data_IF_255500436530
#
_entry.id   IF_255500436530
#
_cell.length_a   1.000
_cell.length_b   1.000
_cell.length_c   1.000
_cell.angle_alpha   90.00
_cell.angle_beta   90.00
_cell.angle_gamma   90.00
#
_symmetry.space_group_name_H-M   'P 1'
#
loop_
_entity.id
_entity.type
_entity.pdbx_description
1 polymer ?
#
# COMPACT_ATOMS: atom_id res chain seq x y z
N UNK A 1 -26.56 26.81 10.50
CA UNK A 1 -25.61 26.98 9.66
C UNK A 1 -25.59 26.36 8.41
N UNK A 2 -25.30 27.26 7.37
CA UNK A 2 -25.42 26.54 6.08
C UNK A 2 -23.82 26.28 5.68
N UNK A 3 -23.52 24.96 5.29
CA UNK A 3 -22.37 24.12 4.76
C UNK A 3 -22.31 25.33 3.44
N UNK A 4 -21.17 25.91 3.61
CA UNK A 4 -20.68 26.29 2.38
C UNK A 4 -19.64 25.47 1.49
N UNK A 5 -20.36 24.71 0.25
CA UNK A 5 -19.09 24.01 -0.35
C UNK A 5 -18.02 25.12 -0.91
N UNK A 6 -16.75 25.08 0.12
CA UNK A 6 -15.65 25.38 -0.63
C UNK A 6 -15.12 25.38 -1.72
N UNK A 7 -14.67 26.38 -2.69
CA UNK A 7 -14.05 25.90 -4.30
C UNK A 7 -12.80 25.13 -3.82
N UNK A 8 -12.99 24.01 -4.85
CA UNK A 8 -11.67 22.99 -4.93
C UNK A 8 -10.20 23.86 -4.88
N UNK A 9 -9.98 25.13 -5.27
CA UNK A 9 -8.52 25.90 -4.93
C UNK A 9 -9.02 26.48 -3.35
N UNK A 10 -10.00 26.16 -2.89
CA UNK A 10 -10.09 27.12 -0.78
C UNK A 10 -10.22 25.85 -0.14
N UNK A 11 -9.97 24.31 -0.50
CA UNK A 11 -9.18 23.17 0.19
C UNK A 11 -7.89 23.45 0.53
N UNK A 12 -7.51 24.58 0.25
CA UNK A 12 -5.81 24.37 0.01
C UNK A 12 -5.40 25.78 0.51
N UNK A 13 -6.16 26.55 1.09
CA UNK A 13 -6.11 27.75 2.06
C UNK A 13 -6.80 28.02 3.54
N UNK A 14 -5.89 28.21 4.01
CA UNK A 14 -6.06 28.56 5.48
C UNK A 14 -5.78 27.55 6.76
N UNK A 15 -5.92 26.86 7.66
CA UNK A 15 -5.46 25.81 8.85
C UNK A 15 -6.57 24.39 7.94
N UNK A 16 -5.68 23.66 8.46
CA UNK A 16 -5.69 22.40 7.64
C UNK A 16 -4.16 21.44 7.85
N UNK A 17 -4.44 20.11 7.69
CA UNK A 17 -3.32 19.49 7.69
C UNK A 17 -3.27 18.67 6.50
N UNK A 18 -1.78 18.42 5.58
CA UNK A 18 -1.95 18.72 4.28
C UNK A 18 -0.69 17.50 4.09
N UNK A 19 -0.38 16.49 3.27
CA UNK A 19 0.49 15.76 2.63
C UNK A 19 1.01 16.66 1.64
N UNK A 20 2.25 16.62 1.57
CA UNK A 20 3.10 17.18 0.12
C UNK A 20 4.43 16.02 -0.03
N UNK A 21 4.20 16.09 -1.45
CA UNK A 21 5.59 15.09 -2.04
C UNK A 21 5.60 15.80 -3.17
N UNK A 22 7.61 15.69 -2.91
CA UNK A 22 8.55 16.58 -4.22
C UNK A 22 8.93 15.44 -4.96
N UNK A 23 8.74 15.14 -6.09
CA UNK A 23 10.14 14.18 -6.69
C UNK A 23 10.93 14.89 -7.31
N UNK A 24 12.02 14.51 -7.20
CA UNK A 24 13.43 15.12 -8.29
C UNK A 24 12.96 14.99 -9.75
N UNK A 25 12.90 15.42 -10.36
CA UNK A 25 12.78 15.62 -11.66
C UNK A 25 13.68 14.22 -12.79
N UNK A 26 12.81 13.37 -13.39
CA UNK A 26 13.55 12.50 -13.71
C UNK A 26 13.67 11.41 -12.88
N UNK A 27 13.40 10.90 -11.54
CA UNK A 27 13.15 10.21 -10.30
C UNK A 27 15.03 10.01 -9.96
N UNK A 28 15.86 11.00 -10.53
CA UNK A 28 17.34 11.13 -9.89
C UNK A 28 17.61 10.53 -8.90
N UNK A 29 18.39 10.04 -7.93
CA UNK A 29 18.26 9.64 -6.84
C UNK A 29 19.94 10.99 -5.92
N UNK A 30 19.09 11.86 -6.33
CA UNK A 30 20.35 12.89 -5.69
C UNK A 30 20.11 13.66 -3.95
N UNK A 31 19.05 12.86 -3.46
CA UNK A 31 18.70 13.46 -2.07
C UNK A 31 19.63 12.56 -0.97
N UNK A 32 19.94 11.07 -1.70
CA UNK A 32 20.76 10.23 -1.07
C UNK A 32 20.52 8.81 -1.60
N UNK A 33 20.95 8.39 -0.42
CA UNK A 33 21.43 6.55 -0.95
C UNK A 33 20.44 5.45 -0.03
N UNK A 34 19.72 4.62 -0.23
CA UNK A 34 18.69 3.71 0.20
C UNK A 34 19.48 2.47 0.72
N UNK A 35 19.71 1.96 2.10
CA UNK A 35 20.68 1.44 2.90
C UNK A 35 20.04 0.69 4.19
N UNK A 36 20.78 -0.48 4.65
CA UNK A 36 20.22 -1.15 5.01
C UNK A 36 20.84 -1.01 6.69
N UNK A 37 20.76 -0.23 7.74
CA UNK A 37 21.52 -0.37 9.10
C UNK A 37 21.13 -0.62 10.35
N UNK A 38 21.86 -1.20 11.09
CA UNK A 38 21.35 -1.21 12.49
C UNK A 38 21.36 0.27 13.52
N UNK A 39 20.42 0.21 13.58
CA UNK A 39 20.36 1.53 14.30
C UNK A 39 20.89 1.99 15.37
N UNK A 40 21.17 3.11 15.50
CA UNK A 40 21.94 3.89 16.93
C UNK A 40 20.53 4.10 17.33
N UNK A 41 20.45 2.80 18.79
CA UNK A 41 19.34 3.46 19.95
C UNK A 41 19.29 4.01 20.58
N UNK A 42 20.81 4.00 21.02
CA UNK A 42 21.12 5.13 22.51
C UNK A 42 20.34 6.41 21.85
N UNK A 43 20.26 6.95 20.66
CA UNK A 43 19.63 8.14 20.28
C UNK A 43 18.30 8.41 19.93
N UNK A 44 17.28 8.96 20.71
CA UNK A 44 15.41 9.02 20.54
C UNK A 44 14.84 8.94 19.61
N UNK A 45 15.58 9.46 18.51
CA UNK A 45 15.21 9.09 16.87
C UNK A 45 15.15 8.03 16.45
N UNK A 46 16.21 7.01 16.71
CA UNK A 46 16.37 6.03 15.74
C UNK A 46 15.50 4.92 17.04
N UNK A 47 15.47 5.23 18.14
CA UNK A 47 14.86 4.81 18.89
C UNK A 47 12.91 4.48 18.77
N UNK A 48 12.80 5.86 18.42
CA UNK A 48 11.50 6.10 18.06
C UNK A 48 11.19 5.39 16.66
N UNK A 49 12.00 5.36 15.53
CA UNK A 49 11.83 4.46 14.18
C UNK A 49 11.86 3.26 14.65
N UNK A 50 12.67 2.23 15.20
CA UNK A 50 12.65 0.87 15.40
C UNK A 50 11.50 0.39 15.92
N UNK A 51 10.44 0.99 16.61
CA UNK A 51 9.53 0.74 17.42
C UNK A 51 8.39 0.68 15.91
N UNK A 52 8.77 1.48 15.19
CA UNK A 52 7.45 1.55 13.69
C UNK A 52 7.73 1.08 12.44
N UNK A 53 9.53 0.37 12.21
CA UNK A 53 10.15 0.13 11.21
C UNK A 53 11.06 -1.20 11.58
N UNK A 54 10.05 -2.43 10.72
CA UNK A 54 10.79 -3.45 10.46
C UNK A 54 12.21 -3.91 10.29
N UNK A 55 12.92 -4.59 11.20
CA UNK A 55 13.85 -5.16 10.54
C UNK A 55 13.86 -5.54 9.42
N UNK A 56 14.95 -5.55 8.21
CA UNK A 56 15.18 -5.64 6.62
C UNK A 56 15.66 -7.55 6.77
N UNK A 57 16.26 -7.73 7.96
CA UNK A 57 17.35 -8.69 7.91
C UNK A 57 17.09 -9.45 9.21
N UNK A 58 17.76 -10.35 10.10
CA UNK A 58 17.73 -11.22 11.01
C UNK A 58 18.81 -10.69 12.23
N UNK A 59 19.95 -9.59 11.56
CA UNK A 59 20.93 -8.98 12.33
C UNK A 59 20.17 -7.70 12.92
N UNK A 60 19.00 -6.99 12.24
CA UNK A 60 17.97 -6.03 12.93
C UNK A 60 18.04 -5.02 12.65
N UNK A 61 19.04 -5.01 11.37
CA UNK A 61 18.75 -3.57 10.43
C UNK A 61 17.81 -3.34 9.72
N UNK A 62 18.02 -1.99 9.82
CA UNK A 62 16.22 -1.36 9.12
C UNK A 62 16.85 -0.46 7.78
N UNK A 63 16.12 -0.27 7.23
CA UNK A 63 16.00 0.42 5.70
C UNK A 63 15.82 1.69 5.84
N UNK A 64 16.91 2.52 5.78
CA UNK A 64 16.99 4.75 5.81
C UNK A 64 17.61 4.90 4.45
N UNK A 65 17.31 6.23 4.15
CA UNK A 65 18.36 7.21 3.62
C UNK A 65 19.55 7.47 4.20
N UNK A 66 20.56 7.01 3.63
CA UNK A 66 21.91 7.64 3.99
C UNK A 66 21.70 9.33 3.33
N UNK A 67 21.38 10.13 3.47
CA UNK A 67 21.58 11.69 2.85
C UNK A 67 22.55 11.70 1.96
N UNK A 68 22.64 12.49 1.05
CA UNK A 68 23.35 13.13 0.52
C UNK A 68 24.04 14.18 1.23
N UNK A 69 25.05 15.13 0.58
CA UNK A 69 25.03 16.47 0.79
C UNK A 69 23.99 17.28 0.36
N UNK A 70 23.55 17.54 -0.60
CA UNK A 70 22.76 17.98 -1.12
C UNK A 70 21.12 17.55 -0.11
N UNK A 71 20.71 16.32 0.21
CA UNK A 71 19.80 16.04 0.75
C UNK A 71 19.68 16.38 2.38
N UNK A 72 21.25 16.29 2.89
CA UNK A 72 21.19 17.27 4.50
C UNK A 72 20.77 18.85 4.03
N UNK A 73 20.95 19.65 3.21
CA UNK A 73 21.13 21.10 2.74
C UNK A 73 18.85 21.08 3.15
N UNK A 74 18.62 20.32 1.89
CA UNK A 74 17.17 20.17 1.76
C UNK A 74 16.59 19.94 2.82
N UNK A 75 16.85 18.59 3.58
CA UNK A 75 16.44 18.42 5.40
C UNK A 75 16.34 19.78 6.12
N UNK A 76 17.64 20.36 6.12
CA UNK A 76 18.10 21.80 6.65
C UNK A 76 16.78 22.83 6.60
N UNK A 77 16.56 23.35 5.22
CA UNK A 77 15.32 24.29 4.59
C UNK A 77 13.98 23.60 5.16
N UNK A 78 13.55 21.86 5.13
CA UNK A 78 12.02 21.83 5.72
C UNK A 78 12.22 22.17 7.39
N UNK A 79 13.45 22.19 8.03
CA UNK A 79 13.30 22.09 9.39
C UNK A 79 12.89 23.73 9.47
N UNK A 80 13.63 24.38 8.54
CA UNK A 80 13.08 25.76 8.95
C UNK A 80 11.62 26.77 8.10
N UNK A 81 10.82 25.34 8.26
CA UNK A 81 9.60 26.31 7.53
C UNK A 81 9.00 26.52 9.00
N UNK A 82 8.86 26.28 10.27
CA UNK A 82 8.04 26.49 11.58
C UNK A 82 8.95 28.19 11.46
N UNK A 83 10.13 28.40 11.27
CA UNK A 83 10.56 29.56 11.94
C UNK A 83 10.19 30.75 10.39
N UNK A 84 10.39 30.17 9.50
CA UNK A 84 9.72 31.05 8.29
C UNK A 84 8.70 31.22 8.26
N UNK A 85 7.41 30.24 8.60
CA UNK A 85 6.00 30.76 9.26
C UNK A 85 5.80 31.14 10.16
N UNK A 86 6.69 31.73 11.37
CA UNK A 86 6.73 32.20 12.57
C UNK A 86 5.77 31.38 13.77
N UNK A 87 6.20 30.16 13.50
CA UNK A 87 5.14 29.13 14.12
C UNK A 87 4.03 29.06 13.70
N UNK A 88 3.33 29.40 12.63
CA UNK A 88 1.90 28.97 12.56
C UNK A 88 2.00 27.69 10.99
N UNK A 89 3.33 26.97 11.56
CA UNK A 89 3.20 25.90 10.72
C UNK A 89 4.28 24.44 11.34
N UNK A 90 3.41 23.61 11.92
CA UNK A 90 4.32 22.12 11.92
C UNK A 90 4.63 21.41 11.89
N UNK A 91 5.82 20.95 11.82
CA UNK A 91 5.83 20.00 10.42
C UNK A 91 5.55 18.43 11.87
N UNK A 92 4.72 17.52 11.27
CA UNK A 92 4.28 16.20 11.92
C UNK A 92 5.31 15.53 11.57
N UNK A 93 5.40 15.54 10.16
CA UNK A 93 6.70 14.41 9.78
C UNK A 93 7.61 14.52 8.87
N UNK A 94 8.19 13.97 8.33
CA UNK A 94 8.77 14.20 7.16
C UNK A 94 9.94 12.72 6.36
N UNK A 95 9.88 12.56 5.45
CA UNK A 95 11.06 11.31 5.26
C UNK A 95 11.68 12.09 3.05
N UNK A 96 13.12 11.93 3.35
CA UNK A 96 13.75 12.29 2.36
C UNK A 96 13.80 10.86 1.83
N UNK A 97 13.64 10.46 0.43
CA UNK A 97 14.01 9.25 0.02
C UNK A 97 15.24 9.88 -0.86
N UNK A 98 16.17 8.83 -1.87
CA UNK A 98 16.60 9.51 -2.56
C UNK A 98 16.65 10.04 -3.91
N UNK A 99 15.01 9.96 -4.27
CA UNK A 99 14.91 10.60 -5.33
C UNK A 99 13.36 11.34 -5.32
N UNK A 100 12.71 11.20 -4.16
CA UNK A 100 12.08 12.00 -3.48
C UNK A 100 11.53 12.37 -2.30
N UNK A 101 10.67 13.47 -2.02
CA UNK A 101 10.71 13.59 -0.51
C UNK A 101 9.00 13.86 -0.07
N UNK A 102 8.77 13.14 1.19
CA UNK A 102 7.34 13.18 2.22
C UNK A 102 7.37 14.51 3.18
N UNK A 103 6.28 15.22 3.47
CA UNK A 103 5.93 15.92 4.22
C UNK A 103 4.70 16.12 4.80
N UNK A 104 4.75 15.95 6.17
CA UNK A 104 3.38 16.18 6.66
C UNK A 104 3.22 17.24 7.63
N UNK A 105 2.58 18.25 7.19
CA UNK A 105 2.27 19.18 7.70
C UNK A 105 1.25 19.91 8.17
N UNK A 106 0.94 20.47 9.55
CA UNK A 106 -0.17 21.07 10.21
C UNK A 106 -0.17 22.73 9.93
N UNK A 107 -1.03 23.41 9.28
CA UNK A 107 -0.64 24.48 9.51
C UNK A 107 -2.20 24.89 10.44
N UNK A 108 -1.73 25.66 11.38
CA UNK A 108 -2.53 26.26 12.47
C UNK A 108 -3.03 27.60 13.03
N UNK A 109 -2.26 28.50 11.91
CA UNK A 109 -2.21 29.87 11.78
C UNK A 109 -2.61 30.44 10.57
N UNK A 110 -3.14 31.94 10.16
CA UNK A 110 -2.66 32.27 8.85
C UNK A 110 -1.22 32.56 8.70
N UNK A 111 -0.77 32.16 7.37
CA UNK A 111 0.38 31.97 6.78
C UNK A 111 0.70 32.82 5.71
N UNK A 112 -0.55 33.75 5.34
CA UNK A 112 -0.78 34.83 4.45
C UNK A 112 -0.56 34.22 2.82
N UNK A 113 -0.59 32.76 2.86
CA UNK A 113 -0.79 32.02 1.55
C UNK A 113 -1.50 31.02 1.79
N UNK A 114 -1.82 30.54 0.06
CA UNK A 114 -2.19 28.81 0.31
C UNK A 114 -1.08 27.98 0.47
N UNK A 115 -0.99 27.09 1.00
CA UNK A 115 -0.53 25.67 1.21
C UNK A 115 0.19 25.19 -0.34
N UNK A 116 -0.53 25.26 -1.35
CA UNK A 116 0.54 25.55 -2.41
C UNK A 116 0.95 26.37 -2.88
N UNK A 117 1.07 27.91 -2.48
CA UNK A 117 2.30 28.62 -2.84
C UNK A 117 3.43 28.25 -2.05
N UNK A 118 3.15 28.12 -0.58
CA UNK A 118 3.88 27.33 0.21
C UNK A 118 5.05 26.42 -0.35
N UNK A 119 4.49 24.90 -1.25
CA UNK A 119 5.20 24.22 -1.64
C UNK A 119 5.64 24.42 -3.00
N UNK A 120 5.32 25.50 -4.06
CA UNK A 120 6.05 26.13 -5.01
C UNK A 120 6.83 26.88 -4.23
N UNK A 121 6.94 27.81 -3.42
CA UNK A 121 8.26 28.10 -2.58
C UNK A 121 9.27 27.76 -2.25
N UNK A 122 9.02 26.48 -1.54
CA UNK A 122 9.58 25.49 -1.26
C UNK A 122 10.53 24.82 -2.74
N UNK A 123 9.88 24.43 -3.63
CA UNK A 123 10.22 23.87 -4.52
C UNK A 123 11.75 25.06 -5.43
N UNK A 124 11.19 25.61 -5.39
CA UNK A 124 12.16 27.37 -5.80
C UNK A 124 13.29 27.55 -5.12
N UNK A 125 13.22 27.54 -3.78
CA UNK A 125 13.98 27.15 -2.63
C UNK A 125 15.10 26.12 -3.13
N UNK A 126 14.58 25.33 -2.97
CA UNK A 126 15.31 23.29 -3.32
C UNK A 126 16.16 23.87 -4.83
N UNK A 127 15.48 24.47 -5.84
CA UNK A 127 15.96 24.59 -6.91
C UNK A 127 17.24 25.43 -6.64
N UNK A 128 17.33 26.68 -5.93
CA UNK A 128 17.90 27.79 -5.63
C UNK A 128 19.15 26.71 -5.21
N UNK A 129 18.99 25.94 -4.04
CA UNK A 129 19.90 25.19 -3.17
C UNK A 129 20.67 24.40 -3.96
N UNK A 130 20.14 23.75 -5.02
CA UNK A 130 20.57 22.93 -6.15
C UNK A 130 21.98 23.56 -7.15
N UNK A 131 21.63 24.72 -7.26
CA UNK A 131 21.91 25.45 -8.62
C UNK A 131 23.60 26.01 -7.84
N UNK A 132 23.47 26.54 -6.13
CA UNK A 132 24.50 26.82 -5.89
C UNK A 132 25.66 25.51 -5.03
N UNK A 133 24.90 24.63 -4.85
CA UNK A 133 25.67 23.34 -4.81
C UNK A 133 26.43 22.61 -5.92
N UNK A 134 26.02 22.79 -7.28
CA UNK A 134 26.24 22.32 -8.49
C UNK A 134 25.91 21.50 -8.80
N UNK A 135 24.65 20.97 -7.72
CA UNK A 135 24.47 19.82 -7.88
C UNK A 135 23.30 19.65 -9.14
N UNK A 136 22.76 20.80 -9.50
CA UNK A 136 21.74 21.00 -10.91
C UNK A 136 22.39 22.30 -11.96
N UNK A 137 22.13 22.27 -13.18
CA UNK A 137 22.79 23.27 -13.64
C UNK A 137 21.78 24.55 -14.25
N UNK A 138 22.81 25.42 -13.70
CA UNK A 138 21.89 26.67 -13.94
C UNK A 138 21.64 27.04 -15.59
N UNK A 139 20.35 27.18 -15.59
CA UNK A 139 19.64 27.79 -16.98
C UNK A 139 21.14 28.85 -18.05
N UNK A 140 22.06 28.68 -18.90
CA UNK A 140 22.36 29.60 -19.82
C UNK A 140 21.17 30.72 -19.72
N UNK A 141 22.11 32.01 -19.18
CA UNK A 141 21.63 33.01 -20.16
C UNK A 141 21.29 33.07 -21.77
N UNK A 142 20.04 33.46 -22.17
CA UNK A 142 19.29 33.55 -23.82
C UNK A 142 19.19 31.69 -24.17
N UNK A 143 19.00 30.93 -23.47
CA UNK A 143 18.15 29.72 -23.69
C UNK A 143 16.47 30.02 -23.55
N UNK A 144 15.98 29.81 -24.64
CA UNK A 144 14.36 30.37 -24.49
C UNK A 144 13.84 28.48 -23.44
N UNK A 145 13.28 28.93 -22.70
CA UNK A 145 12.58 27.53 -21.83
C UNK A 145 11.78 27.36 -22.73
N UNK A 146 11.72 26.42 -23.86
CA UNK A 146 10.75 26.01 -24.56
C UNK A 146 9.75 24.70 -23.66
N UNK A 147 8.67 25.12 -23.38
CA UNK A 147 7.64 24.19 -23.15
C UNK A 147 7.94 23.36 -23.99
N UNK A 148 8.29 21.76 -23.92
CA UNK A 148 7.95 21.31 -24.83
C UNK A 148 7.03 19.92 -24.75
N UNK A 149 6.07 20.06 -24.98
CA UNK A 149 5.04 19.23 -25.02
C UNK A 149 5.22 18.28 -26.64
N UNK A 150 5.75 16.62 -25.84
CA UNK A 150 5.86 15.84 -27.28
C UNK A 150 6.82 15.79 -28.52
N UNK A 151 7.62 15.50 -28.24
CA UNK A 151 8.96 15.46 -29.84
C UNK A 151 9.55 13.34 -29.24
N UNK A 152 9.13 12.65 -29.66
CA UNK A 152 10.10 11.20 -29.77
C UNK A 152 11.25 11.78 -30.98
N UNK A 153 12.61 11.99 -30.29
CA UNK A 153 13.27 12.07 -31.03
C UNK A 153 14.85 11.17 -30.38
N UNK A 154 15.37 10.41 -30.41
CA UNK A 154 16.44 9.51 -29.96
C UNK A 154 17.97 10.17 -29.36
N UNK A 155 18.25 11.43 -30.32
CA UNK A 155 19.71 11.96 -30.26
C UNK A 155 19.67 13.35 -29.61
N UNK A 156 18.83 13.97 -29.11
CA UNK A 156 18.89 15.05 -28.18
C UNK A 156 19.38 15.17 -26.97
N UNK A 157 20.52 15.60 -26.64
CA UNK A 157 21.25 15.86 -25.58
C UNK A 157 19.55 16.27 -24.24
N UNK A 158 19.45 15.31 -23.25
CA UNK A 158 18.86 15.56 -22.24
C UNK A 158 18.75 17.01 -21.71
N UNK A 159 17.34 17.47 -22.17
CA UNK A 159 16.98 19.06 -21.78
C UNK A 159 16.58 19.12 -20.05
N UNK A 160 17.56 19.35 -19.65
CA UNK A 160 16.90 19.74 -17.80
C UNK A 160 15.74 20.26 -17.42
N UNK A 161 15.10 20.06 -16.77
CA UNK A 161 14.24 20.97 -16.74
C UNK A 161 14.62 22.36 -15.75
N UNK A 162 14.23 23.26 -15.93
CA UNK A 162 14.25 24.39 -14.68
C UNK A 162 14.63 23.96 -13.10
N UNK A 163 13.44 23.34 -12.89
CA UNK A 163 13.24 22.76 -11.76
C UNK A 163 13.74 21.78 -11.78
N UNK A 164 14.77 21.67 -10.32
CA UNK A 164 15.05 19.96 -9.80
C UNK A 164 14.22 19.21 -9.11
N UNK A 165 13.18 19.47 -8.74
CA UNK A 165 12.03 18.94 -7.88
C UNK A 165 10.78 19.43 -9.01
N UNK A 166 9.82 18.33 -9.46
CA UNK A 166 8.55 18.10 -10.31
C UNK A 166 7.47 19.04 -9.67
N UNK A 167 6.46 19.27 -10.40
CA UNK A 167 5.55 20.25 -9.66
C UNK A 167 4.99 19.52 -8.71
N UNK A 168 4.75 20.24 -7.18
CA UNK A 168 4.63 19.20 -6.11
C UNK A 168 2.60 18.77 -6.27
N UNK A 169 2.96 18.01 -5.08
CA UNK A 169 2.03 16.98 -5.71
C UNK A 169 1.25 17.57 -3.97
N UNK A 170 -0.02 18.14 -3.83
CA UNK A 170 -0.47 18.62 -2.38
C UNK A 170 -1.85 17.71 -1.90
N UNK A 171 -2.32 17.02 -1.05
CA UNK A 171 -3.13 16.24 -0.39
C UNK A 171 -3.71 16.86 1.26
N UNK A 172 -4.89 17.30 1.13
CA UNK A 172 -5.71 17.64 2.44
C UNK A 172 -5.56 16.41 3.38
N UNK A 173 -5.77 16.13 4.25
CA UNK A 173 -5.95 15.01 5.52
C UNK A 173 -6.86 15.78 6.22
N UNK A 174 -8.29 14.91 5.97
CA UNK A 174 -9.42 15.59 6.41
C UNK A 174 -10.13 14.43 7.10
N UNK A 175 -10.28 13.38 6.93
CA UNK A 175 -10.96 12.42 7.92
C UNK A 175 -10.09 11.99 9.43
N UNK A 176 -10.93 11.48 10.07
CA UNK A 176 -10.39 10.72 11.23
C UNK A 176 -9.56 9.79 11.12
N UNK A 177 -7.99 9.71 12.07
CA UNK A 177 -6.86 8.87 12.13
C UNK A 177 -6.19 8.92 10.73
N UNK A 178 -6.07 9.96 9.93
CA UNK A 178 -5.49 10.10 8.31
C UNK A 178 -4.51 10.50 8.85
N UNK A 179 -4.17 11.10 9.60
CA UNK A 179 -2.83 11.62 10.22
C UNK A 179 -1.74 10.40 10.46
N UNK A 180 -2.48 9.60 11.41
CA UNK A 180 -1.44 8.77 11.93
C UNK A 180 -0.81 7.61 10.98
N UNK A 181 -2.50 7.57 9.68
CA UNK A 181 -2.01 6.06 8.95
C UNK A 181 -0.96 7.76 8.05
N UNK A 182 -1.04 8.60 7.86
CA UNK A 182 0.06 9.40 6.92
C UNK A 182 1.42 9.32 7.20
N UNK A 183 1.46 9.27 8.37
CA UNK A 183 2.39 9.51 9.01
C UNK A 183 3.18 8.38 9.45
N UNK A 184 2.61 7.14 9.32
CA UNK A 184 3.12 5.76 9.61
C UNK A 184 3.57 5.56 8.18
N UNK A 185 2.99 6.05 6.99
CA UNK A 185 3.19 5.55 5.34
C UNK A 185 4.38 5.95 5.41
N UNK A 186 4.53 7.56 5.89
CA UNK A 186 5.89 8.35 5.38
C UNK A 186 6.93 7.74 6.21
N UNK A 187 7.10 7.15 7.51
CA UNK A 187 8.43 6.80 8.11
C UNK A 187 8.35 4.84 7.79
N UNK A 188 7.22 4.52 7.02
CA UNK A 188 8.05 3.25 6.44
C UNK A 188 8.19 2.93 4.93
N UNK A 189 8.46 4.51 4.11
CA UNK A 189 8.97 4.60 2.69
C UNK A 189 10.37 3.81 2.80
N UNK A 190 10.98 4.06 3.26
CA UNK A 190 12.16 3.07 2.89
C UNK A 190 12.42 2.29 2.99
N UNK A 191 11.65 1.44 3.48
CA UNK A 191 11.29 -0.27 4.26
C UNK A 191 11.03 -0.79 2.96
N UNK A 192 9.35 0.37 2.18
CA UNK A 192 8.67 -0.27 1.42
C UNK A 192 9.23 -0.62 0.39
N UNK A 193 10.41 0.84 -0.28
CA UNK A 193 11.53 0.91 -1.14
C UNK A 193 12.39 -0.19 -1.03
N UNK A 194 13.21 -0.76 -0.01
CA UNK A 194 13.97 -1.45 0.31
C UNK A 194 13.49 -3.15 -0.15
N UNK A 195 12.65 -3.47 0.47
CA UNK A 195 12.05 -4.75 0.44
C UNK A 195 11.60 -4.93 -1.03
N UNK A 196 11.06 -3.91 -1.80
CA UNK A 196 10.35 -4.09 -3.39
C UNK A 196 11.78 -4.28 -3.93
N UNK A 197 12.68 -3.66 -3.92
CA UNK A 197 13.94 -3.84 -4.62
C UNK A 197 14.91 -4.75 -4.22
N UNK A 198 15.01 -5.71 -3.25
CA UNK A 198 15.66 -6.38 -2.92
C UNK A 198 14.86 -7.84 -2.50
N UNK A 199 13.52 -7.89 -2.29
CA UNK A 199 12.39 -9.10 -2.53
C UNK A 199 11.58 -8.91 -3.30
N UNK A 200 11.70 -8.81 -4.71
CA UNK A 200 10.84 -8.31 -5.30
C UNK A 200 9.91 -9.66 -5.45
N UNK A 201 10.41 -10.57 -5.37
CA UNK A 201 9.64 -12.02 -5.37
C UNK A 201 8.46 -11.77 -4.69
N UNK A 202 8.26 -11.29 -3.17
CA UNK A 202 7.31 -11.13 -2.70
C UNK A 202 5.95 -10.19 -3.23
N UNK A 203 6.45 -9.49 -4.20
CA UNK A 203 5.26 -8.43 -5.03
C UNK A 203 5.09 -9.00 -6.50
N UNK A 204 6.02 -9.52 -7.20
CA UNK A 204 5.49 -10.66 -8.11
C UNK A 204 4.33 -11.49 -8.51
N UNK A 205 3.76 -10.60 -9.31
CA UNK A 205 2.53 -11.76 -9.43
C UNK A 205 2.96 -12.95 -10.52
N UNK A 206 2.79 -14.47 -9.73
CA UNK A 206 2.64 -15.51 -10.29
C UNK A 206 1.34 -15.64 -11.34
N UNK A 207 1.70 -15.73 -12.81
CA UNK A 207 0.42 -15.87 -14.00
C UNK A 207 -0.03 -17.77 -13.31
N UNK A 208 0.66 -18.48 -13.18
CA UNK A 208 0.79 -20.05 -13.37
C UNK A 208 0.99 -20.69 -11.98
N UNK A 209 0.02 -20.38 -11.10
CA UNK A 209 0.34 -21.33 -9.56
C UNK A 209 -0.91 -22.75 -10.09
N UNK A 210 -0.25 -23.86 -10.05
CA UNK A 210 -1.31 -24.61 -9.39
C UNK A 210 -1.36 -25.24 -8.18
N UNK A 211 -2.56 -25.12 -7.54
CA UNK A 211 -2.61 -25.85 -6.37
C UNK A 211 -3.91 -27.20 -6.76
N UNK A 212 -4.04 -28.20 -6.23
CA UNK A 212 -4.60 -29.49 -6.37
C UNK A 212 -5.13 -29.50 -8.06
N UNK A 213 -4.65 -29.66 -8.58
CA UNK A 213 -5.26 -29.67 -10.17
C UNK A 213 -5.50 -28.41 -10.45
N UNK A 214 -6.24 -27.22 -9.45
CA UNK A 214 -7.04 -26.13 -10.35
C UNK A 214 -5.66 -24.52 -9.68
N UNK A 215 -6.11 -23.58 -11.31
CA UNK A 215 -4.92 -23.09 -11.62
C UNK A 215 -5.30 -21.62 -11.29
N UNK A 216 -4.43 -20.53 -10.59
CA UNK A 216 -4.43 -19.41 -10.08
C UNK A 216 -3.86 -18.49 -10.59
N UNK A 217 -3.71 -17.10 -10.59
CA UNK A 217 -3.06 -16.28 -10.38
C UNK A 217 -2.58 -15.79 -8.55
N UNK A 218 -1.71 -15.93 -8.44
CA UNK A 218 -1.16 -15.28 -6.85
C UNK A 218 -0.06 -13.84 -6.32
N UNK A 219 -0.28 -14.16 -5.75
CA UNK A 219 0.62 -13.02 -5.33
C UNK A 219 1.21 -13.30 -3.77
N UNK A 220 2.34 -13.27 -2.75
CA UNK A 220 2.44 -13.35 -1.82
C UNK A 220 3.31 -14.56 -1.26
N UNK A 221 3.11 -14.88 -0.45
CA UNK A 221 4.10 -15.93 0.48
C UNK A 221 3.79 -17.28 0.34
N UNK A 222 3.90 -18.07 -0.90
CA UNK A 222 3.56 -19.65 -1.72
C UNK A 222 4.15 -20.50 -0.44
N UNK A 223 4.59 -20.53 0.12
CA UNK A 223 5.38 -21.45 1.33
C UNK A 223 3.75 -21.51 2.59
N UNK A 224 2.82 -20.61 2.35
CA UNK A 224 1.47 -20.75 3.28
C UNK A 224 0.97 -22.21 2.46
N UNK A 225 0.68 -22.42 1.13
CA UNK A 225 0.53 -23.84 0.96
C UNK A 225 0.95 -25.43 1.09
N UNK A 226 2.01 -25.13 1.47
CA UNK A 226 3.02 -26.32 1.73
C UNK A 226 2.65 -26.85 3.48
N UNK A 227 1.87 -25.69 4.22
CA UNK A 227 2.00 -25.60 5.64
C UNK A 227 1.08 -26.40 6.26
N UNK A 228 0.95 -27.73 7.20
CA UNK A 228 -0.04 -28.92 7.15
C UNK A 228 -1.08 -28.54 7.80
N UNK A 229 -0.83 -27.50 9.24
CA UNK A 229 -1.80 -27.12 9.81
C UNK A 229 -3.10 -25.94 8.90
N UNK A 230 -3.98 -26.33 8.85
CA UNK A 230 -5.21 -25.41 7.66
C UNK A 230 -6.39 -25.46 8.65
N UNK A 231 -7.00 -24.44 8.26
CA UNK A 231 -8.59 -23.78 8.86
C UNK A 231 -9.04 -22.82 7.59
N UNK A 232 -10.22 -23.23 7.82
CA UNK A 232 -11.46 -22.59 6.62
C UNK A 232 -12.56 -22.01 7.44
N UNK A 233 -12.58 -20.69 6.89
CA UNK A 233 -13.08 -19.44 7.27
C UNK A 233 -14.17 -19.58 6.35
N UNK A 234 -16.07 -19.82 6.57
CA UNK A 234 -16.91 -19.87 6.00
C UNK A 234 -18.31 -18.99 6.81
N UNK A 235 -18.70 -18.40 6.29
CA UNK A 235 -19.82 -17.77 7.85
C UNK A 235 -21.06 -17.21 6.41
N UNK A 236 -22.19 -17.60 6.90
CA UNK A 236 -23.47 -17.43 6.43
C UNK A 236 -23.34 -15.71 6.31
N UNK A 237 -23.78 -14.80 5.34
CA UNK A 237 -24.13 -13.79 5.09
C UNK A 237 -25.26 -13.04 6.49
N UNK A 238 -26.30 -13.84 6.68
CA UNK A 238 -27.14 -14.10 8.05
C UNK A 238 -26.17 -14.68 9.58
N UNK A 239 -25.19 -15.22 9.53
CA UNK A 239 -24.88 -15.30 10.64
C UNK A 239 -25.28 -14.67 11.87
N UNK A 240 -25.48 -15.17 13.02
CA UNK A 240 -26.01 -13.93 13.99
C UNK A 240 -24.46 -13.42 14.87
N UNK A 241 -24.51 -12.47 15.88
CA UNK A 241 -23.92 -12.06 16.33
C UNK A 241 -23.05 -13.12 17.30
N UNK A 242 -23.67 -13.33 17.99
CA UNK A 242 -23.17 -14.43 18.64
C UNK A 242 -22.11 -15.76 18.35
N UNK A 243 -22.82 -16.20 17.44
CA UNK A 243 -22.00 -17.33 16.29
C UNK A 243 -20.75 -16.69 15.74
N UNK A 244 -20.90 -15.63 15.40
CA UNK A 244 -19.49 -14.96 14.47
C UNK A 244 -18.49 -14.86 15.58
N UNK A 245 -19.04 -14.16 16.85
CA UNK A 245 -17.90 -13.78 18.07
C UNK A 245 -17.46 -15.14 18.48
N UNK A 246 -18.29 -16.19 18.20
CA UNK A 246 -17.48 -17.76 18.95
C UNK A 246 -16.57 -18.16 17.78
N UNK A 247 -17.12 -18.07 16.55
CA UNK A 247 -16.40 -18.13 15.31
C UNK A 247 -15.01 -17.71 15.26
N UNK A 248 -15.25 -15.92 15.26
CA UNK A 248 -13.79 -15.89 15.57
C UNK A 248 -12.55 -15.91 16.69
N UNK A 249 -13.60 -16.46 17.84
CA UNK A 249 -12.27 -16.75 18.98
C UNK A 249 -11.98 -17.93 18.66
N UNK A 250 -12.64 -18.71 17.87
CA UNK A 250 -11.94 -20.42 17.54
C UNK A 250 -11.09 -19.96 16.46
N UNK A 251 -11.32 -19.10 15.72
CA UNK A 251 -10.75 -19.00 14.58
C UNK A 251 -8.95 -18.49 14.69
N UNK A 252 -9.17 -17.61 15.78
CA UNK A 252 -8.39 -17.01 16.25
C UNK A 252 -7.12 -17.79 17.41
N UNK A 253 -8.08 -18.94 18.30
CA UNK A 253 -6.94 -19.61 18.82
C UNK A 253 -6.25 -20.83 18.14
N UNK A 254 -6.93 -21.25 17.00
CA UNK A 254 -6.22 -22.03 15.73
C UNK A 254 -5.55 -21.48 15.28
N UNK A 255 -5.39 -20.00 14.80
CA UNK A 255 -4.13 -19.28 14.39
C UNK A 255 -3.10 -19.33 15.25
N UNK A 256 -3.16 -19.12 16.50
CA UNK A 256 -2.79 -18.80 17.25
C UNK A 256 -1.95 -19.90 17.76
N UNK A 257 -2.14 -21.71 17.49
CA UNK A 257 -1.93 -22.88 17.25
C UNK A 257 -0.75 -23.39 16.27
N UNK A 258 -0.75 -22.12 15.42
CA UNK A 258 0.10 -22.68 13.76
C UNK A 258 -1.22 -22.73 12.88
N UNK A 259 -2.33 -23.11 12.99
CA UNK A 259 -2.94 -22.84 11.82
C UNK A 259 -3.06 -21.80 10.89
N UNK A 260 -2.67 -22.10 9.77
CA UNK A 260 -3.07 -21.18 8.32
C UNK A 260 -4.31 -20.83 7.85
N UNK A 261 -4.82 -19.96 8.12
CA UNK A 261 -6.71 -19.16 7.94
C UNK A 261 -6.85 -18.96 6.39
N UNK A 262 -7.61 -20.35 6.24
CA UNK A 262 -7.77 -20.07 3.85
C UNK A 262 -9.34 -19.02 4.72
N UNK A 263 -9.72 -18.09 3.86
CA UNK A 263 -10.97 -17.50 3.16
C UNK A 263 -10.78 -17.21 2.01
N UNK A 264 -12.23 -16.78 1.13
CA UNK A 264 -12.85 -16.11 0.56
C UNK A 264 -13.27 -14.43 0.88
N UNK A 265 -13.51 -13.87 1.66
CA UNK A 265 -14.16 -13.11 2.70
C UNK A 265 -14.70 -12.35 2.20
N UNK A 266 -15.89 -13.45 1.56
CA UNK A 266 -16.98 -12.87 0.91
C UNK A 266 -18.17 -12.15 1.31
N UNK A 267 -18.34 -12.64 3.14
CA UNK A 267 -19.32 -12.11 4.00
C UNK A 267 -19.04 -11.12 4.78
N UNK A 268 -19.70 -10.56 5.40
CA UNK A 268 -19.15 -9.68 6.34
C UNK A 268 -18.72 -10.08 7.85
N UNK A 269 -18.78 -11.31 7.88
CA UNK A 269 -18.29 -12.47 9.21
C UNK A 269 -16.91 -12.95 8.71
N UNK A 270 -17.05 -13.09 7.28
CA UNK A 270 -15.46 -13.51 6.67
C UNK A 270 -14.31 -12.56 7.03
N UNK A 271 -14.75 -11.33 6.58
CA UNK A 271 -14.24 -10.28 5.98
C UNK A 271 -13.74 -9.64 7.36
N UNK A 272 -14.35 -9.77 8.36
CA UNK A 272 -14.11 -9.24 9.65
C UNK A 272 -13.33 -10.58 10.66
N UNK A 273 -13.14 -11.91 10.41
CA UNK A 273 -12.33 -12.88 10.80
C UNK A 273 -10.81 -12.61 10.01
N UNK A 274 -10.90 -12.49 8.67
CA UNK A 274 -9.70 -11.90 7.80
C UNK A 274 -8.63 -10.79 8.15
N UNK A 275 -9.98 -9.56 8.38
CA UNK A 275 -9.22 -8.61 9.06
C UNK A 275 -8.55 -8.86 10.74
N UNK A 276 -9.38 -9.65 11.82
CA UNK A 276 -8.98 -9.96 12.99
C UNK A 276 -7.71 -10.75 13.13
N UNK A 277 -7.61 -11.92 12.51
CA UNK A 277 -6.24 -12.80 11.98
C UNK A 277 -4.99 -11.98 10.85
N UNK A 278 -5.05 -11.03 10.08
CA UNK A 278 -4.03 -9.87 9.99
C UNK A 278 -3.68 -9.18 10.78
N UNK A 279 -4.50 -8.46 11.36
CA UNK A 279 -4.42 -7.37 12.33
C UNK A 279 -3.75 -8.14 13.49
N UNK A 280 -4.02 -9.53 13.84
CA UNK A 280 -3.07 -10.11 15.00
C UNK A 280 -1.64 -10.34 14.28
N UNK A 281 -1.47 -10.40 13.25
CA UNK A 281 -0.32 -10.71 12.43
C UNK A 281 -0.11 -12.83 12.41
N UNK A 282 -1.39 -13.34 12.18
CA UNK A 282 -1.31 -14.70 11.68
C UNK A 282 -1.19 -15.00 10.59
N UNK A 283 -0.81 -15.73 9.83
CA UNK A 283 -1.05 -16.07 8.78
C UNK A 283 -2.46 -16.45 8.17
N UNK A 284 -2.72 -15.84 6.58
CA UNK A 284 -4.14 -16.07 5.79
C UNK A 284 -3.65 -16.36 4.37
N UNK A 285 -4.39 -17.02 3.92
CA UNK A 285 -4.39 -17.19 2.33
C UNK A 285 -5.92 -16.46 2.13
N UNK A 286 -5.74 -15.75 0.93
CA UNK A 286 -7.13 -15.29 0.77
C UNK A 286 -7.64 -15.38 -0.77
N UNK A 287 -8.55 -16.35 -0.69
CA UNK A 287 -9.24 -15.99 -2.44
C UNK A 287 -9.82 -14.77 -2.47
N UNK A 288 -9.22 -14.33 -4.03
CA UNK A 288 -10.11 -13.23 -4.69
C UNK A 288 -11.34 -12.95 -5.44
N UNK A 289 -12.41 -12.88 -4.67
CA UNK A 289 -13.95 -13.34 -5.51
C UNK A 289 -13.78 -12.20 -6.60
N UNK A 290 -13.10 -10.87 -6.41
CA UNK A 290 -13.45 -9.57 -7.39
C UNK A 290 -11.77 -10.21 -8.21
N UNK A 291 -10.73 -10.91 -8.28
CA UNK A 291 -9.82 -11.15 -8.92
C UNK A 291 -8.55 -10.12 -8.20
N UNK A 292 -7.61 -9.91 -8.90
CA UNK A 292 -6.54 -8.79 -8.82
C UNK A 292 -7.23 -7.35 -9.88
N UNK A 293 -6.83 -6.89 -9.64
CA UNK A 293 -7.56 -5.44 -10.60
C UNK A 293 -6.29 -4.98 -11.56
N UNK A 294 -6.94 -5.16 -13.12
CA UNK A 294 -6.12 -5.15 -14.42
C UNK A 294 -4.67 -3.91 -14.37
N UNK A 295 -3.68 -4.64 -14.90
CA UNK A 295 -2.16 -4.18 -14.60
C UNK A 295 -2.54 -2.45 -15.32
N UNK A 296 -1.79 -1.64 -14.35
CA UNK A 296 -1.87 -0.17 -14.88
C UNK A 296 -3.25 0.41 -14.53
N UNK A 297 -4.55 -0.05 -13.04
CA UNK A 297 -5.01 0.45 -12.94
C UNK A 297 -5.16 1.32 -11.87
N UNK A 298 -6.09 2.62 -11.72
CA UNK A 298 -5.53 3.36 -10.57
C UNK A 298 -6.03 2.48 -9.10
N UNK A 299 -6.69 1.29 -8.97
CA UNK A 299 -7.24 0.58 -8.08
C UNK A 299 -5.97 -0.64 -7.48
N UNK A 300 -4.45 -0.26 -7.61
CA UNK A 300 -3.58 -1.04 -7.31
C UNK A 300 -3.26 -1.14 -5.54
N UNK A 301 -4.49 -1.44 -5.25
CA UNK A 301 -4.62 -1.69 -3.69
C UNK A 301 -3.64 -2.85 -3.13
N UNK A 302 -3.37 -3.89 -3.80
CA UNK A 302 -2.63 -4.70 -3.61
C UNK A 302 -1.67 -5.10 -3.63
N UNK A 303 -0.92 -4.16 -4.50
CA UNK A 303 0.71 -3.31 -4.75
C UNK A 303 1.36 -2.25 -4.41
N UNK A 304 0.44 -1.61 -3.70
CA UNK A 304 0.75 -0.08 -3.06
C UNK A 304 1.72 -0.28 -2.02
N UNK A 305 2.74 0.04 -2.08
CA UNK A 305 3.34 0.17 -0.55
C UNK A 305 2.61 0.99 0.54
N UNK A 306 1.96 0.57 1.60
CA UNK A 306 1.62 0.83 2.85
C UNK A 306 -0.22 0.47 2.49
N UNK A 307 -0.75 -0.35 1.51
CA UNK A 307 -1.64 -1.25 1.52
C UNK A 307 -1.39 -2.68 2.60
N UNK A 308 -2.50 -2.55 3.37
CA UNK A 308 -2.70 -3.90 4.32
C UNK A 308 -2.33 -4.80 3.89
N UNK A 309 -2.31 -4.89 2.66
CA UNK A 309 -1.97 -6.56 2.06
C UNK A 309 -0.67 -6.90 1.49
N UNK A 310 -0.11 -5.26 1.30
CA UNK A 310 1.46 -5.33 1.47
C UNK A 310 2.38 -5.35 2.18
N UNK A 311 1.68 -4.98 3.60
CA UNK A 311 2.37 -4.89 4.55
C UNK A 311 2.49 -6.94 5.47
N UNK A 312 1.48 -7.25 5.03
CA UNK A 312 0.75 -8.79 5.54
C UNK A 312 2.02 -9.55 4.26
N UNK A 313 2.11 -9.57 3.08
CA UNK A 313 2.87 -9.88 2.46
C UNK A 313 4.25 -10.06 2.37
N UNK A 314 5.07 -8.78 3.39
CA UNK A 314 6.09 -8.42 3.09
C UNK A 314 6.42 -8.81 4.74
N UNK A 315 5.90 -9.29 5.61
CA UNK A 315 5.64 -10.03 6.91
C UNK A 315 5.67 -11.40 6.60
N UNK A 316 5.49 -12.02 5.67
CA UNK A 316 5.60 -13.73 5.43
C UNK A 316 4.32 -13.82 6.24
N UNK A 317 3.03 -13.04 5.52
CA UNK A 317 2.10 -13.64 6.39
C UNK A 317 0.63 -13.58 5.59
N UNK A 318 1.02 -13.32 4.09
CA UNK A 318 -0.26 -13.99 3.79
C UNK A 318 -0.11 -14.26 2.08
N UNK A 319 -0.75 -14.53 1.28
CA UNK A 319 -0.92 -15.07 -0.01
C UNK A 319 -2.27 -14.45 -0.58
N UNK A 320 -2.28 -14.09 -1.22
CA UNK A 320 -3.54 -13.70 -2.53
C UNK A 320 -3.78 -14.68 -3.33
N UNK A 321 -4.87 -15.03 -4.02
CA UNK A 321 -4.87 -15.99 -5.06
C UNK A 321 -6.31 -15.68 -5.84
N UNK A 322 -6.12 -15.66 -7.12
CA UNK A 322 -7.58 -15.41 -7.91
C UNK A 322 -7.01 -16.81 -8.66
N UNK A 323 -8.84 -17.41 -8.80
CA UNK A 323 -9.08 -18.58 -9.97
C UNK A 323 -8.80 -18.31 -11.70
N UNK A 324 -7.89 -18.75 -12.50
CA UNK A 324 -8.49 -18.42 -13.87
C UNK A 324 -9.82 -18.47 -14.19
N UNK A 325 -10.19 -18.62 -15.17
CA UNK A 325 -11.40 -18.80 -15.72
C UNK A 325 -11.73 -19.85 -15.79
N UNK A 326 -10.33 -20.57 -16.95
CA UNK A 326 -10.77 -22.03 -17.05
C UNK A 326 -10.41 -23.25 -15.27
N UNK A 327 -10.30 -22.54 -14.47
CA UNK A 327 -10.54 -23.36 -13.11
C UNK A 327 -12.00 -23.59 -12.92
N UNK A 328 -13.23 -22.44 -13.38
CA UNK A 328 -14.51 -22.81 -12.93
C UNK A 328 -15.19 -24.17 -13.84
N UNK A 329 -14.32 -24.56 -14.74
CA UNK A 329 -14.39 -25.54 -15.97
C UNK A 329 -14.11 -26.96 -15.44
N UNK A 330 -13.39 -26.61 -14.31
CA UNK A 330 -12.74 -28.15 -13.66
C UNK A 330 -13.84 -29.02 -12.72
N UNK A 331 -13.89 -30.36 -13.65
CA UNK A 331 -14.66 -31.02 -13.65
C UNK A 331 -15.08 -31.16 -12.18
N UNK A 332 -14.25 -31.40 -11.42
CA UNK A 332 -14.12 -31.80 -9.53
C UNK A 332 -15.04 -30.88 -9.22
N UNK A 333 -14.53 -29.68 -9.41
CA UNK A 333 -14.92 -28.22 -8.74
C UNK A 333 -16.44 -28.17 -9.34
N UNK A 334 -16.99 -28.46 -10.30
CA UNK A 334 -18.22 -28.47 -10.92
C UNK A 334 -19.22 -29.69 -10.28
N UNK A 335 -18.44 -30.37 -9.96
CA UNK A 335 -19.66 -31.45 -9.08
C UNK A 335 -19.49 -31.54 -7.56
N UNK A 336 -18.74 -31.22 -6.92
CA UNK A 336 -18.58 -30.57 -5.61
C UNK A 336 -19.76 -29.64 -6.04
N UNK A 337 -19.23 -28.34 -6.50
CA UNK A 337 -20.25 -26.93 -6.23
C UNK A 337 -21.36 -27.26 -6.36
N UNK A 338 -22.35 -28.01 -7.68
CA UNK A 338 -23.30 -28.53 -7.80
C UNK A 338 -23.88 -29.58 -6.92
N UNK A 339 -23.27 -30.48 -6.03
CA UNK A 339 -23.68 -31.37 -4.67
C UNK A 339 -23.71 -30.51 -3.83
N UNK A 340 -23.36 -29.47 -3.14
CA UNK A 340 -23.23 -28.86 -2.27
C UNK A 340 -25.00 -27.52 -2.61
N UNK A 341 -25.13 -27.52 -3.73
CA UNK A 341 -26.19 -26.79 -4.75
C UNK A 341 -27.57 -27.31 -4.22
N UNK A 342 -27.28 -28.62 -4.58
CA UNK A 342 -28.36 -29.48 -4.40
C UNK A 342 -28.49 -29.74 -3.24
N UNK A 343 -27.84 -30.32 -2.09
CA UNK A 343 -27.73 -30.33 -0.95
C UNK A 343 -28.71 -28.76 -0.34
N UNK A 344 -28.04 -27.65 -0.34
CA UNK A 344 -28.87 -26.23 0.11
C UNK A 344 -30.20 -26.14 -0.30
N UNK A 345 -30.50 -26.50 -1.44
CA UNK A 345 -31.84 -26.99 -2.15
C UNK A 345 -32.79 -27.63 -1.34
N UNK A 346 -32.31 -28.67 -0.67
CA UNK A 346 -33.48 -30.05 -0.19
C UNK A 346 -33.47 -29.48 1.12
N UNK A 347 -32.13 -28.94 1.93
CA UNK A 347 -32.49 -28.46 2.68
C UNK A 347 -33.55 -27.75 3.57
N UNK A 348 -33.84 -26.52 2.51
CA UNK A 348 -34.51 -25.75 2.55
C UNK A 348 -35.98 -25.98 1.58
N UNK A 349 -36.32 -27.21 1.25
CA UNK A 349 -37.35 -27.96 0.90
C UNK A 349 -37.96 -27.35 -0.78
N UNK A 350 -36.53 -27.15 -1.55
CA UNK A 350 -37.11 -26.86 -3.10
C UNK A 350 -36.47 -27.94 -3.88
N UNK A 351 -36.97 -27.73 -4.96
CA UNK A 351 -36.08 -28.69 -6.02
C UNK A 351 -34.83 -27.86 -6.93
N UNK A 352 -33.62 -28.12 -6.60
CA UNK A 352 -32.24 -27.58 -6.84
C UNK A 352 -33.15 -27.24 -8.52
N UNK A 353 -32.32 -26.03 -9.44
CA UNK A 353 -32.61 -25.72 -11.04
C UNK A 353 -30.64 -25.58 -11.15
N UNK A 354 -30.44 -26.27 -11.89
CA UNK A 354 -29.04 -25.93 -12.64
C UNK A 354 -28.79 -24.31 -12.86
N UNK A 355 -27.78 -23.59 -12.47
CA UNK A 355 -27.57 -22.50 -12.50
C UNK A 355 -26.16 -22.16 -13.78
N UNK A 356 -26.08 -21.09 -14.16
CA UNK A 356 -24.73 -20.66 -15.33
C UNK A 356 -23.48 -20.66 -14.06
N UNK A 357 -22.66 -21.30 -14.85
CA UNK A 357 -21.17 -21.59 -13.70
C UNK A 357 -20.57 -19.72 -13.92
N UNK A 358 -21.07 -19.57 -14.74
CA UNK A 358 -20.69 -17.28 -14.31
C UNK A 358 -21.36 -16.83 -14.16
N UNK A 359 -22.54 -17.39 -13.18
CA UNK A 359 -23.08 -16.63 -12.37
C UNK A 359 -22.45 -16.18 -11.27
N UNK A 360 -22.88 -15.18 -10.93
CA UNK A 360 -21.94 -14.59 -9.27
C UNK A 360 -22.35 -15.46 -8.75
N UNK A 361 -23.99 -16.05 -8.30
CA UNK A 361 -24.26 -16.94 -6.99
C UNK A 361 -23.33 -18.36 -7.13
N UNK A 362 -23.58 -18.94 -8.30
CA UNK A 362 -22.25 -19.90 -8.55
C UNK A 362 -21.00 -20.04 -8.29
N UNK A 363 -20.30 -18.78 -8.75
CA UNK A 363 -18.91 -18.66 -8.69
C UNK A 363 -18.81 -18.33 -7.32
N UNK A 364 -19.59 -17.69 -6.28
CA UNK A 364 -19.73 -17.58 -4.54
C UNK A 364 -19.08 -19.11 -4.16
N UNK A 365 -20.00 -20.09 -4.84
CA UNK A 365 -20.25 -20.99 -3.74
C UNK A 365 -18.89 -22.04 -4.24
N UNK A 366 -18.53 -22.20 -5.57
CA UNK A 366 -17.70 -22.55 -6.34
C UNK A 366 -16.46 -22.12 -5.41
N UNK A 367 -16.04 -20.62 -4.70
CA UNK A 367 -14.95 -20.87 -4.12
C UNK A 367 -14.73 -20.97 -3.01
N UNK A 368 -15.92 -20.93 -2.16
CA UNK A 368 -15.83 -22.16 -1.36
C UNK A 368 -15.20 -23.65 -1.18
N UNK A 369 -15.97 -24.01 -2.54
CA UNK A 369 -15.35 -25.03 -2.49
C UNK A 369 -13.48 -25.61 -3.15
N UNK A 370 -13.25 -24.29 -3.90
CA UNK A 370 -11.74 -24.09 -4.09
C UNK A 370 -10.97 -24.33 -3.12
N UNK A 371 -11.33 -23.37 -2.10
CA UNK A 371 -10.79 -23.31 -0.52
C UNK A 371 -10.82 -24.58 0.31
N UNK A 372 -11.72 -25.49 0.22
CA UNK A 372 -12.00 -26.65 0.54
C UNK A 372 -10.66 -28.06 0.13
N UNK A 373 -11.08 -27.58 -1.84
CA UNK A 373 -9.56 -28.33 -2.32
C UNK A 373 -8.27 -27.57 -2.35
N UNK A 374 -8.00 -26.52 -1.68
CA UNK A 374 -6.73 -26.06 -1.96
C UNK A 374 -6.22 -26.29 -0.45
N UNK A 375 -7.22 -26.27 0.85
CA UNK A 375 -6.83 -26.87 2.21
C UNK A 375 -6.49 -28.46 2.07
N UNK A 376 -7.38 -29.18 1.42
CA UNK A 376 -6.85 -30.34 2.01
C UNK A 376 -5.63 -31.18 1.22
N UNK A 377 -4.79 -30.78 1.91
CA UNK A 377 -3.55 -31.06 1.78
C UNK A 377 -2.97 -32.16 3.66
#
# INVERSE_FOLDING_TARGET
MAFEWKSHKDIFKGPGIYHLTFVVAGRRPLLGELVAECPDVSRPFYRSLTKKVPAVNETGEIAMVRLSPFGKAVSADINALKERYKGNITLCRKILMDNHLHMVVWVHGNIGKSILEVAHGFQQGITHIAHEMGVWPKPKVGSQVGIVDDVCDASAAEVLPYHILEKPFVRTLSQAGQLDKMCDYVVLNPYRKYMRRYHPELFTMHKDTEVQGLQFRSMGNHWLLDWPEKQIVQCSRYIREEDLQRQLKQTLGCAERGAITYTAAISKGEQMIARAIREAGWPLVLLLQDGFPPEGSENERYYKPGGVYFDACNNGKLLLLEAHNETYENAELIERTEAELKMKAEEKGYAYQPMPHDSKRWRMIAGNEMLEMVSAI
#
